data_IF_560363821098
#
_entry.id   IF_560363821098
#
_cell.length_a   1.000
_cell.length_b   1.000
_cell.length_c   1.000
_cell.angle_alpha   90.00
_cell.angle_beta   90.00
_cell.angle_gamma   90.00
#
_symmetry.space_group_name_H-M   'P 1'
#
loop_
_entity.id
_entity.type
_entity.pdbx_description
1 polymer ?
#
# COMPACT_ATOMS: atom_id res chain seq x y z
N UNK A 1 -40.96 -37.27 32.78
CA UNK A 1 -41.54 -35.98 32.41
C UNK A 1 -40.16 -35.15 32.93
N UNK A 2 -39.63 -33.99 31.91
CA UNK A 2 -38.42 -33.28 32.26
C UNK A 2 -38.47 -32.62 33.52
N UNK A 3 -36.80 -32.50 33.86
CA UNK A 3 -35.80 -31.69 34.79
C UNK A 3 -35.71 -30.48 34.23
N UNK A 4 -35.95 -29.20 34.62
CA UNK A 4 -35.00 -28.48 33.91
C UNK A 4 -34.55 -27.70 34.77
N UNK A 5 -33.27 -27.40 34.34
CA UNK A 5 -32.15 -27.01 35.38
C UNK A 5 -32.06 -25.52 34.46
N UNK A 6 -32.09 -24.62 35.97
CA UNK A 6 -32.24 -23.45 35.74
C UNK A 6 -30.54 -22.78 36.59
N UNK A 7 -29.58 -22.14 35.04
CA UNK A 7 -28.67 -22.04 35.69
C UNK A 7 -29.06 -19.95 35.57
N UNK A 8 -28.87 -19.79 37.01
CA UNK A 8 -28.51 -18.20 37.18
C UNK A 8 -27.20 -17.54 36.68
N UNK A 9 -27.20 -16.91 35.52
CA UNK A 9 -26.52 -15.90 35.48
C UNK A 9 -26.40 -14.81 35.99
N UNK A 10 -25.08 -14.56 36.88
CA UNK A 10 -24.92 -13.06 37.79
C UNK A 10 -24.15 -12.21 36.48
N UNK A 11 -25.23 -11.18 36.82
CA UNK A 11 -24.26 -10.14 36.04
C UNK A 11 -23.61 -9.34 37.24
N UNK A 12 -22.52 -9.30 36.97
CA UNK A 12 -21.99 -7.78 37.56
C UNK A 12 -21.63 -6.78 36.92
N UNK A 13 -22.58 -5.83 37.46
CA UNK A 13 -22.80 -4.41 37.06
C UNK A 13 -21.39 -3.56 37.59
N UNK A 14 -20.50 -3.56 36.87
CA UNK A 14 -19.31 -2.25 37.16
C UNK A 14 -19.85 -1.14 36.70
N UNK A 15 -19.82 -0.08 38.04
CA UNK A 15 -20.65 1.24 37.66
C UNK A 15 -19.34 1.84 37.49
N UNK A 16 -19.48 2.80 36.80
CA UNK A 16 -17.71 3.13 36.08
C UNK A 16 -18.46 4.70 36.64
N UNK A 17 -18.23 5.13 38.19
CA UNK A 17 -18.49 6.69 38.28
C UNK A 17 -17.25 7.70 37.46
N UNK A 18 -17.62 7.85 36.38
CA UNK A 18 -16.89 9.03 36.36
C UNK A 18 -17.79 10.77 36.24
N UNK A 19 -17.18 11.49 37.22
CA UNK A 19 -17.66 12.84 37.27
C UNK A 19 -17.14 13.78 35.94
N UNK A 20 -18.78 14.27 35.58
CA UNK A 20 -18.91 15.18 34.39
C UNK A 20 -18.65 16.57 34.89
N UNK A 21 -17.11 16.81 34.34
CA UNK A 21 -16.93 18.33 34.40
C UNK A 21 -17.88 18.98 33.18
N UNK A 22 -18.45 20.21 33.38
CA UNK A 22 -19.23 20.68 32.45
C UNK A 22 -18.41 21.26 31.51
N UNK A 23 -18.61 21.56 30.11
CA UNK A 23 -18.25 22.67 29.08
C UNK A 23 -18.25 23.70 29.43
N UNK A 24 -17.19 24.65 29.52
CA UNK A 24 -17.25 26.06 29.90
C UNK A 24 -17.40 26.86 28.35
N UNK A 25 -17.86 27.90 28.08
CA UNK A 25 -18.21 28.13 26.57
C UNK A 25 -17.53 29.25 25.64
N UNK A 26 -17.27 28.88 24.74
CA UNK A 26 -16.26 29.33 23.73
C UNK A 26 -16.24 30.78 23.97
N UNK A 27 -15.12 31.75 23.93
CA UNK A 27 -14.70 33.21 23.83
C UNK A 27 -13.78 32.84 22.61
N UNK A 28 -14.02 33.70 21.71
CA UNK A 28 -13.53 34.65 20.27
C UNK A 28 -12.30 35.44 20.53
N UNK A 29 -11.41 35.22 19.98
CA UNK A 29 -10.14 36.23 19.47
C UNK A 29 -9.04 35.42 18.55
N UNK A 30 -8.37 36.21 17.97
CA UNK A 30 -7.40 35.03 17.15
C UNK A 30 -5.85 35.21 17.61
N UNK A 31 -5.41 34.08 17.30
CA UNK A 31 -3.62 33.73 17.10
C UNK A 31 -3.45 33.73 16.05
N UNK A 32 -2.30 34.95 15.73
CA UNK A 32 -1.53 35.17 15.28
C UNK A 32 -0.17 34.36 14.96
N UNK A 33 0.15 33.63 13.88
CA UNK A 33 1.77 32.97 13.84
C UNK A 33 3.18 33.20 13.81
N UNK A 34 3.87 33.06 14.47
CA UNK A 34 5.16 33.50 14.09
C UNK A 34 6.29 32.26 13.58
N UNK A 35 6.53 32.80 12.36
CA UNK A 35 8.01 31.94 12.53
C UNK A 35 8.29 32.16 10.95
N UNK A 36 8.67 32.77 10.16
CA UNK A 36 9.43 32.93 8.73
C UNK A 36 10.86 32.80 9.05
N UNK A 37 11.46 32.19 8.93
CA UNK A 37 13.07 32.13 8.85
C UNK A 37 13.77 32.40 7.56
N UNK A 38 14.34 33.86 7.12
CA UNK A 38 14.52 34.07 5.91
C UNK A 38 16.18 33.48 6.38
N UNK A 39 17.17 33.48 5.60
CA UNK A 39 18.37 32.84 5.22
C UNK A 39 18.78 34.15 4.31
N UNK A 40 20.29 34.58 4.65
CA UNK A 40 20.37 35.87 4.35
C UNK A 40 21.58 35.70 3.06
N UNK A 41 21.35 36.76 1.76
CA UNK A 41 22.04 36.65 1.07
C UNK A 41 23.73 37.39 1.40
N UNK A 42 24.63 36.55 0.83
CA UNK A 42 25.98 36.93 0.78
C UNK A 42 26.67 37.54 -1.02
N UNK A 43 26.37 38.69 -0.82
CA UNK A 43 27.59 38.95 -2.77
C UNK A 43 28.60 39.59 -2.33
N UNK A 44 29.90 39.53 -2.66
CA UNK A 44 30.85 40.19 -3.29
C UNK A 44 31.70 39.95 -3.84
N UNK A 45 32.02 39.96 -5.37
CA UNK A 45 33.26 39.63 -6.15
C UNK A 45 34.28 40.21 -6.04
N UNK A 46 35.39 40.72 -7.22
CA UNK A 46 34.90 40.25 -8.57
C UNK A 46 36.25 39.66 -9.04
N UNK A 47 36.39 38.95 -10.11
CA UNK A 47 37.64 39.48 -11.32
C UNK A 47 37.64 38.35 -12.83
N UNK A 48 37.87 38.60 -13.86
CA UNK A 48 37.94 37.89 -15.03
C UNK A 48 39.12 36.84 -15.58
N UNK A 49 38.73 35.97 -16.91
CA UNK A 49 39.11 35.54 -17.22
C UNK A 49 40.44 35.25 -17.90
N UNK A 50 41.57 34.65 -17.66
CA UNK A 50 41.61 34.60 -20.11
C UNK A 50 41.26 33.11 -20.49
N UNK A 51 40.95 32.37 -21.28
CA UNK A 51 40.98 31.38 -22.73
C UNK A 51 42.29 31.14 -23.04
N UNK A 52 42.64 29.48 -22.99
CA UNK A 52 43.32 28.66 -23.60
C UNK A 52 42.56 28.11 -24.71
N UNK A 53 42.40 28.04 -25.83
CA UNK A 53 42.60 27.58 -26.69
C UNK A 53 43.16 27.18 -27.69
N UNK A 54 43.46 25.19 -27.67
CA UNK A 54 44.30 25.11 -28.78
C UNK A 54 43.10 23.35 -29.52
N UNK A 55 43.29 23.32 -30.77
CA UNK A 55 42.49 22.61 -31.59
C UNK A 55 43.68 21.18 -31.70
N UNK A 56 43.01 20.41 -31.96
CA UNK A 56 42.91 19.39 -33.33
C UNK A 56 44.14 18.03 -33.34
N UNK A 57 43.97 16.86 -32.93
CA UNK A 57 43.75 15.23 -33.47
C UNK A 57 45.65 15.20 -33.47
N UNK A 58 45.28 13.52 -32.68
CA UNK A 58 45.30 12.59 -33.64
C UNK A 58 44.92 11.34 -32.83
N UNK A 59 44.43 10.53 -33.53
CA UNK A 59 43.82 9.06 -33.61
C UNK A 59 44.81 8.17 -32.57
N UNK A 60 43.52 7.16 -31.54
CA UNK A 60 43.95 5.80 -31.54
C UNK A 60 42.51 5.31 -31.54
N UNK A 61 41.55 4.90 -32.30
CA UNK A 61 41.08 3.53 -31.90
C UNK A 61 41.52 2.51 -30.86
N UNK A 62 40.97 2.55 -29.75
CA UNK A 62 41.16 1.58 -28.93
C UNK A 62 39.43 1.62 -28.47
N UNK A 63 39.08 -0.02 -28.72
CA UNK A 63 37.79 -0.63 -28.94
C UNK A 63 36.89 0.11 -27.50
N UNK A 64 35.95 0.70 -27.72
CA UNK A 64 34.33 0.60 -26.65
C UNK A 64 34.44 -0.46 -25.95
N UNK A 65 35.15 -0.13 -24.55
CA UNK A 65 34.85 -1.54 -23.59
C UNK A 65 32.48 -1.75 -23.66
N UNK A 66 32.73 -2.81 -24.16
CA UNK A 66 31.17 -3.08 -24.33
C UNK A 66 30.28 -2.98 -22.78
N UNK A 67 29.56 -2.13 -23.15
CA UNK A 67 28.46 -1.55 -21.79
C UNK A 67 27.62 -2.93 -22.64
N UNK A 68 28.29 -4.23 -20.99
CA UNK A 68 26.83 -5.52 -21.03
C UNK A 68 25.72 -4.73 -20.54
N UNK A 69 24.76 -3.99 -21.17
CA UNK A 69 23.36 -4.01 -21.04
C UNK A 69 22.71 -4.74 -20.52
N UNK A 70 23.16 -5.11 -19.17
CA UNK A 70 21.85 -6.80 -18.68
C UNK A 70 20.56 -6.46 -19.00
N UNK A 71 20.17 -6.88 -20.15
CA UNK A 71 18.54 -6.79 -20.28
C UNK A 71 18.24 -7.17 -19.07
N UNK A 72 16.84 -6.65 -18.37
CA UNK A 72 16.12 -7.00 -17.27
C UNK A 72 15.40 -8.13 -17.69
N UNK A 73 15.79 -9.35 -17.69
CA UNK A 73 15.70 -10.64 -17.74
C UNK A 73 14.25 -11.06 -16.96
N UNK A 74 14.61 -10.19 -15.61
CA UNK A 74 13.47 -10.06 -14.58
C UNK A 74 11.68 -9.75 -14.54
N UNK A 75 11.97 -9.09 -15.66
CA UNK A 75 10.74 -7.92 -16.41
C UNK A 75 10.05 -8.66 -17.14
N UNK A 76 9.97 -10.33 -18.01
CA UNK A 76 9.43 -10.22 -19.05
C UNK A 76 8.91 -11.96 -18.28
N UNK A 77 9.39 -12.63 -17.18
CA UNK A 77 8.97 -13.30 -16.36
C UNK A 77 8.28 -12.63 -15.38
N UNK A 78 8.01 -11.76 -15.02
CA UNK A 78 6.88 -11.30 -14.09
C UNK A 78 5.05 -11.40 -14.37
N UNK A 79 5.22 -10.78 -15.95
CA UNK A 79 4.19 -10.76 -17.01
C UNK A 79 3.79 -12.19 -17.57
N UNK A 80 4.60 -13.07 -17.54
CA UNK A 80 4.12 -14.36 -17.87
C UNK A 80 3.32 -15.64 -16.85
N UNK A 81 3.70 -14.56 -15.47
CA UNK A 81 2.84 -15.51 -14.66
C UNK A 81 1.82 -15.15 -14.38
N UNK A 82 1.77 -13.68 -14.40
CA UNK A 82 -0.13 -13.47 -14.28
C UNK A 82 -0.70 -12.81 -14.90
N UNK A 83 -1.98 -13.13 -15.00
CA UNK A 83 -3.41 -12.98 -16.30
C UNK A 83 -3.84 -11.72 -15.60
N UNK A 84 -4.18 -10.62 -16.66
CA UNK A 84 -4.97 -9.22 -16.66
C UNK A 84 -6.13 -9.95 -16.17
N UNK A 85 -6.85 -9.09 -15.02
CA UNK A 85 -8.06 -9.67 -14.00
C UNK A 85 -9.06 -8.89 -14.40
N UNK A 86 -10.16 -9.78 -14.67
CA UNK A 86 -11.18 -9.30 -15.39
C UNK A 86 -12.55 -9.00 -14.22
N UNK A 87 -12.35 -9.63 -13.12
CA UNK A 87 -13.11 -9.77 -11.76
C UNK A 87 -12.47 -9.89 -10.75
N UNK A 88 -13.38 -9.20 -9.16
CA UNK A 88 -12.23 -8.81 -8.39
C UNK A 88 -11.97 -9.91 -7.67
N UNK A 89 -12.14 -11.29 -8.16
CA UNK A 89 -11.85 -12.50 -7.32
C UNK A 89 -10.65 -12.75 -8.10
N UNK A 90 -10.60 -12.59 -9.62
CA UNK A 90 -9.14 -12.88 -10.00
C UNK A 90 -8.05 -11.89 -9.84
N UNK A 91 -8.63 -11.08 -9.27
CA UNK A 91 -7.94 -9.52 -8.88
C UNK A 91 -7.31 -10.11 -7.40
N UNK A 92 -7.88 -10.63 -7.08
CA UNK A 92 -7.44 -11.12 -5.24
C UNK A 92 -6.42 -12.04 -6.07
N UNK A 93 -6.72 -13.19 -6.62
CA UNK A 93 -6.02 -14.46 -6.84
C UNK A 93 -4.68 -13.61 -7.52
N UNK A 94 -4.27 -12.73 -8.25
CA UNK A 94 -3.17 -12.13 -8.13
C UNK A 94 -1.88 -11.40 -7.54
N UNK A 95 -3.48 -10.87 -6.31
CA UNK A 95 -2.16 -10.29 -4.92
C UNK A 95 -2.11 -11.50 -4.16
N UNK A 96 -2.81 -12.63 -4.58
CA UNK A 96 -2.22 -14.03 -3.47
C UNK A 96 -0.57 -14.58 -4.13
N UNK A 97 -0.67 -14.55 -5.58
CA UNK A 97 0.13 -14.82 -6.55
C UNK A 97 1.32 -14.16 -6.86
N UNK A 98 1.48 -12.76 -6.15
CA UNK A 98 2.48 -11.66 -5.66
C UNK A 98 3.01 -12.40 -4.17
N UNK A 99 2.05 -12.78 -3.32
CA UNK A 99 2.22 -13.01 -2.13
C UNK A 99 3.36 -14.16 -1.90
N UNK A 100 2.53 -15.43 -2.83
CA UNK A 100 3.56 -16.29 -3.06
C UNK A 100 4.66 -16.39 -3.20
N UNK A 101 4.83 -16.21 -4.90
CA UNK A 101 5.62 -15.93 -5.72
C UNK A 101 6.88 -14.69 -5.11
N UNK A 102 6.58 -14.10 -3.77
CA UNK A 102 7.59 -13.16 -3.66
C UNK A 102 7.94 -11.95 -4.33
N UNK A 103 6.70 -11.65 -5.40
CA UNK A 103 6.86 -11.09 -6.54
C UNK A 103 7.32 -9.42 -6.02
N UNK A 104 7.33 -8.90 -4.67
CA UNK A 104 7.75 -7.44 -4.60
C UNK A 104 9.04 -7.59 -3.97
N UNK A 105 9.63 -8.37 -4.45
CA UNK A 105 11.09 -8.22 -4.27
C UNK A 105 11.64 -7.80 -5.45
N UNK A 106 11.20 -8.62 -6.06
CA UNK A 106 11.86 -8.32 -7.84
C UNK A 106 11.61 -7.14 -8.18
N UNK A 107 12.49 -6.40 -8.68
CA UNK A 107 12.87 -4.93 -9.44
C UNK A 107 11.91 -5.02 -10.95
N UNK A 108 11.60 -6.18 -11.36
CA UNK A 108 10.33 -6.74 -12.77
C UNK A 108 9.64 -6.42 -12.67
N UNK A 109 8.80 -6.62 -11.04
CA UNK A 109 7.33 -6.44 -10.79
C UNK A 109 7.24 -4.71 -10.98
N UNK A 110 8.14 -4.03 -10.40
CA UNK A 110 7.73 -2.43 -10.47
C UNK A 110 7.85 -1.55 -12.00
N UNK A 111 7.65 -2.05 -12.91
CA UNK A 111 7.79 -1.36 -14.51
C UNK A 111 6.38 -1.46 -14.78
N UNK A 112 5.86 -0.39 -15.14
CA UNK A 112 4.77 0.58 -15.64
C UNK A 112 3.86 -0.60 -16.55
N UNK A 113 4.72 -1.45 -17.27
CA UNK A 113 3.57 -2.21 -18.01
C UNK A 113 3.25 -3.19 -17.25
N UNK A 114 4.27 -3.66 -16.43
CA UNK A 114 4.01 -5.06 -15.44
C UNK A 114 2.76 -4.70 -14.55
N UNK A 115 2.90 -3.71 -13.89
CA UNK A 115 1.18 -2.93 -13.04
C UNK A 115 -0.08 -2.68 -13.41
N UNK A 116 0.31 -2.33 -15.24
CA UNK A 116 -1.12 -1.89 -15.67
C UNK A 116 -1.36 -3.18 -15.83
N UNK A 117 -0.79 -4.41 -16.22
CA UNK A 117 -1.36 -5.35 -17.00
C UNK A 117 -1.66 -6.51 -15.61
N UNK A 118 -0.77 -6.64 -14.35
CA UNK A 118 -1.27 -7.40 -13.27
C UNK A 118 -2.63 -6.80 -12.56
N UNK A 119 -2.90 -5.65 -12.56
CA UNK A 119 -3.88 -4.84 -11.86
C UNK A 119 -4.60 -4.37 -12.88
N UNK A 120 -4.76 -4.63 -13.84
CA UNK A 120 -5.62 -4.08 -14.78
C UNK A 120 -5.99 -2.07 -14.97
N UNK A 121 -4.99 -1.74 -14.34
CA UNK A 121 -4.97 -0.12 -13.98
C UNK A 121 -5.55 1.07 -15.39
N UNK A 122 -5.77 2.10 -14.81
CA UNK A 122 -6.30 2.82 -15.39
C UNK A 122 -5.13 4.16 -15.32
N UNK A 123 -5.13 4.17 -14.44
CA UNK A 123 -3.49 4.84 -14.08
C UNK A 123 -2.57 4.70 -13.04
N UNK A 124 -1.29 4.72 -13.27
CA UNK A 124 -0.25 4.24 -12.41
C UNK A 124 0.66 5.24 -12.11
N UNK A 125 1.41 5.51 -11.23
CA UNK A 125 2.13 6.13 -10.82
C UNK A 125 3.59 5.21 -10.52
N UNK A 126 4.64 5.61 -10.97
CA UNK A 126 5.94 4.70 -10.57
C UNK A 126 7.25 6.15 -10.54
N UNK A 127 7.40 5.97 -8.95
CA UNK A 127 8.59 7.01 -8.66
C UNK A 127 9.74 5.83 -7.75
N UNK A 128 10.87 6.30 -8.61
CA UNK A 128 12.07 5.42 -7.96
C UNK A 128 13.09 6.28 -8.21
N UNK A 129 13.76 6.30 -7.09
CA UNK A 129 15.31 6.90 -6.82
C UNK A 129 15.49 6.58 -6.11
N UNK A 130 16.60 6.46 -6.81
CA UNK A 130 18.60 6.02 -6.44
C UNK A 130 19.49 6.84 -5.78
N UNK A 131 19.40 6.59 -4.22
CA UNK A 131 20.13 7.32 -3.68
C UNK A 131 21.54 6.53 -3.46
N UNK A 132 22.41 7.30 -2.33
CA UNK A 132 23.89 6.38 -2.37
C UNK A 132 23.89 5.67 -1.23
N UNK A 133 22.61 5.97 -0.52
CA UNK A 133 21.96 4.84 0.89
C UNK A 133 21.20 3.17 0.48
N UNK A 134 20.77 3.45 -1.03
CA UNK A 134 19.97 2.61 -1.40
C UNK A 134 19.12 3.02 -2.82
N UNK A 135 18.27 1.63 -2.99
CA UNK A 135 17.10 2.42 -4.31
C UNK A 135 15.67 1.90 -3.54
N UNK A 136 14.87 3.18 -3.46
CA UNK A 136 13.72 3.47 -3.47
C UNK A 136 12.62 3.61 -4.59
N UNK A 137 11.60 2.34 -4.38
CA UNK A 137 10.65 2.44 -5.22
C UNK A 137 9.16 2.67 -4.72
N UNK A 138 8.52 3.42 -5.35
CA UNK A 138 7.28 3.33 -4.77
C UNK A 138 5.87 3.80 -5.97
N UNK A 139 5.27 2.97 -6.09
CA UNK A 139 3.81 2.69 -6.70
C UNK A 139 2.73 3.21 -6.24
N UNK A 140 1.85 3.78 -6.94
CA UNK A 140 0.09 3.90 -6.53
C UNK A 140 -0.24 3.81 -8.16
N UNK A 141 -1.90 3.01 -8.02
CA UNK A 141 -2.49 2.84 -9.08
C UNK A 141 -3.92 3.05 -8.53
N UNK A 142 -5.16 3.59 -9.38
CA UNK A 142 -6.14 3.08 -9.70
C UNK A 142 -6.38 1.72 -10.48
N UNK A 143 -7.40 1.03 -9.66
CA UNK A 143 -7.81 -0.15 -10.82
C UNK A 143 -8.70 0.44 -11.30
N UNK A 144 -9.34 0.05 -12.69
CA UNK A 144 -10.15 0.13 -13.87
C UNK A 144 -11.59 -0.42 -12.92
N UNK A 145 -12.77 0.43 -14.04
CA UNK A 145 -14.44 0.08 -13.36
C UNK A 145 -14.53 -0.91 -13.76
N UNK A 146 -13.74 -1.50 -14.98
CA UNK A 146 -14.38 -2.73 -15.40
C UNK A 146 -14.22 -4.11 -14.19
N UNK A 147 -13.51 -3.76 -13.61
CA UNK A 147 -13.62 -4.73 -12.24
C UNK A 147 -14.42 -4.03 -11.34
N UNK A 148 -13.79 -2.83 -10.77
CA UNK A 148 -14.27 -2.53 -9.45
C UNK A 148 -15.40 -1.22 -9.87
N UNK A 149 -16.34 -1.27 -8.91
CA UNK A 149 -17.56 0.19 -9.32
C UNK A 149 -16.82 1.22 -8.89
N UNK A 150 -17.52 2.10 -9.83
CA UNK A 150 -16.50 3.67 -9.24
C UNK A 150 -17.39 4.21 -8.70
N UNK A 151 -16.83 4.92 -7.68
CA UNK A 151 -17.45 5.89 -6.39
C UNK A 151 -18.17 6.68 -6.77
N UNK A 152 -19.00 7.05 -6.48
CA UNK A 152 -19.60 8.71 -6.76
C UNK A 152 -19.29 9.98 -6.20
N UNK A 153 -18.53 10.99 -6.45
CA UNK A 153 -18.00 12.11 -5.69
C UNK A 153 -18.76 13.19 -6.14
N UNK A 154 -18.31 14.14 -5.74
CA UNK A 154 -18.87 15.52 -6.03
C UNK A 154 -18.42 16.07 -7.36
N UNK A 155 -19.53 17.13 -7.98
CA UNK A 155 -18.75 17.52 -9.41
C UNK A 155 -17.44 18.12 -9.17
N UNK A 156 -17.58 18.67 -7.94
CA UNK A 156 -15.92 19.83 -8.26
C UNK A 156 -14.76 18.08 -8.13
N UNK A 157 -15.02 16.90 -7.84
CA UNK A 157 -13.75 16.11 -8.18
C UNK A 157 -14.27 15.26 -9.06
N UNK A 158 -15.05 15.79 -10.13
CA UNK A 158 -15.25 15.07 -11.42
C UNK A 158 -16.42 13.97 -11.61
N UNK A 159 -16.82 14.21 -10.37
CA UNK A 159 -18.36 13.40 -10.35
C UNK A 159 -18.56 11.75 -10.21
N UNK A 160 -17.13 11.62 -10.35
CA UNK A 160 -16.45 9.63 -10.17
C UNK A 160 -15.05 9.44 -10.20
N UNK A 161 -14.89 9.11 -9.25
CA UNK A 161 -13.60 8.26 -8.59
C UNK A 161 -13.46 6.98 -8.68
N UNK A 162 -12.35 6.41 -8.89
CA UNK A 162 -12.26 4.66 -8.69
C UNK A 162 -12.86 4.43 -7.27
N UNK A 163 -13.00 2.94 -7.46
CA UNK A 163 -13.38 2.53 -6.30
C UNK A 163 -12.29 1.45 -5.77
N UNK A 164 -11.48 1.05 -6.22
CA UNK A 164 -10.40 0.31 -5.92
C UNK A 164 -8.70 1.01 -6.66
N UNK A 165 -8.01 1.04 -5.25
CA UNK A 165 -6.18 1.55 -5.55
C UNK A 165 -5.52 0.82 -4.78
N UNK A 166 -4.14 1.20 -5.04
CA UNK A 166 -3.29 0.48 -4.57
C UNK A 166 -2.35 1.42 -4.31
N UNK A 167 -1.31 1.69 -2.99
CA UNK A 167 0.05 2.20 -2.97
C UNK A 167 0.65 1.17 -2.35
N UNK A 168 2.11 1.34 -2.72
CA UNK A 168 3.28 0.38 -2.69
C UNK A 168 4.38 0.94 -2.60
N UNK A 169 5.41 -0.21 -2.62
CA UNK A 169 7.03 0.00 -2.84
C UNK A 169 7.67 -1.22 -2.44
N UNK A 170 9.17 -0.50 -2.74
CA UNK A 170 10.00 -1.54 -2.56
C UNK A 170 11.62 -0.15 -1.53
N UNK A 171 12.22 -0.53 -0.86
CA UNK A 171 12.87 -0.40 -0.40
C UNK A 171 14.35 -1.16 -0.29
N UNK A 172 15.18 -0.95 -0.83
CA UNK A 172 16.32 -1.68 -0.89
C UNK A 172 17.98 -1.06 -0.84
N UNK A 173 18.32 -1.15 0.89
CA UNK A 173 19.05 -0.84 1.55
C UNK A 173 20.09 -2.18 1.59
N UNK A 174 21.40 -1.57 2.17
CA UNK A 174 22.46 -2.80 2.20
C UNK A 174 22.57 -3.83 2.77
N UNK A 175 21.61 -4.17 4.15
CA UNK A 175 21.49 -5.19 5.20
C UNK A 175 19.68 -5.63 4.85
N UNK A 176 18.93 -5.01 3.94
CA UNK A 176 17.59 -5.06 4.58
C UNK A 176 17.18 -4.55 3.20
N UNK A 177 16.21 -5.73 2.34
CA UNK A 177 14.95 -5.15 1.08
C UNK A 177 13.81 -5.39 2.12
N UNK A 178 13.06 -3.96 2.32
CA UNK A 178 11.66 -3.98 2.85
C UNK A 178 10.73 -3.77 1.38
N UNK A 179 9.27 -4.75 1.07
CA UNK A 179 8.34 -4.30 0.64
C UNK A 179 7.08 -4.18 1.06
N UNK A 180 6.04 -3.84 0.32
CA UNK A 180 4.54 -4.03 0.50
C UNK A 180 3.60 -2.95 -0.30
N UNK A 181 2.38 -3.26 -0.09
CA UNK A 181 1.28 -2.88 -1.13
C UNK A 181 -0.14 -3.06 -0.28
N UNK A 182 -0.65 -2.15 -0.21
CA UNK A 182 -1.68 -2.39 0.25
C UNK A 182 -2.75 -1.71 -0.58
N UNK A 183 -3.89 -2.52 -0.77
CA UNK A 183 -4.77 -2.49 -1.79
C UNK A 183 -6.26 -2.13 -1.03
N UNK A 184 -6.92 -1.27 -1.26
CA UNK A 184 -8.28 -0.52 -0.84
C UNK A 184 -9.42 -0.56 -2.05
N UNK A 185 -10.25 -1.03 -1.92
CA UNK A 185 -11.65 -1.18 -1.93
C UNK A 185 -13.05 -0.75 -1.48
N UNK A 186 -13.78 -0.42 -2.20
CA UNK A 186 -14.49 0.32 -1.37
C UNK A 186 -15.97 -0.69 -1.49
N UNK A 187 -16.55 -1.11 -3.02
CA UNK A 187 -17.47 -2.25 -3.01
C UNK A 187 -17.30 -3.20 -4.18
N UNK A 188 -17.56 -4.15 -3.97
CA UNK A 188 -17.54 -5.26 -5.08
C UNK A 188 -15.96 -6.51 -5.16
N UNK A 189 -15.51 -5.80 -3.73
CA UNK A 189 -14.94 -7.16 -3.54
C UNK A 189 -15.37 -8.40 -3.02
N UNK A 190 -14.73 -9.78 -2.94
CA UNK A 190 -15.12 -11.00 -2.82
C UNK A 190 -15.29 -10.98 -1.35
N UNK A 191 -16.70 -11.67 -1.10
CA UNK A 191 -17.14 -12.05 0.43
C UNK A 191 -16.28 -12.77 1.07
N UNK A 192 -16.64 -12.75 2.11
CA UNK A 192 -15.51 -13.97 3.13
C UNK A 192 -15.60 -15.38 2.85
N UNK A 193 -16.27 -16.00 2.36
CA UNK A 193 -15.87 -17.29 1.89
C UNK A 193 -15.47 -17.62 0.61
N UNK A 194 -15.31 -17.02 -0.63
CA UNK A 194 -14.40 -16.30 -1.93
C UNK A 194 -12.89 -16.21 -0.80
N UNK A 195 -12.82 -15.08 -0.35
CA UNK A 195 -11.46 -14.66 0.29
C UNK A 195 -11.02 -15.74 0.80
N UNK A 196 -11.61 -16.19 1.79
CA UNK A 196 -11.13 -17.57 2.77
C UNK A 196 -10.83 -18.78 1.80
N UNK A 197 -11.18 -19.20 0.83
CA UNK A 197 -11.04 -20.24 -0.10
C UNK A 197 -9.74 -19.64 -1.06
N UNK A 198 -9.63 -18.65 -1.36
CA UNK A 198 -8.42 -18.22 -2.29
C UNK A 198 -6.85 -17.84 -0.88
N UNK A 199 -6.98 -17.91 0.13
CA UNK A 199 -5.92 -17.10 1.30
C UNK A 199 -5.61 -19.02 2.04
N UNK A 200 -6.65 -19.84 1.99
CA UNK A 200 -6.13 -20.61 2.57
C UNK A 200 -6.46 -20.58 4.06
N UNK A 201 -6.37 -21.65 5.14
CA UNK A 201 -7.29 -21.78 6.19
C UNK A 201 -6.17 -21.15 7.34
N UNK A 202 -5.00 -20.80 7.09
CA UNK A 202 -3.86 -20.29 7.86
C UNK A 202 -4.39 -18.98 8.47
N UNK A 203 -5.45 -18.02 8.28
CA UNK A 203 -5.69 -16.68 9.08
C UNK A 203 -6.12 -16.66 10.05
N UNK A 204 -5.29 -16.32 10.84
CA UNK A 204 -5.38 -16.17 12.55
C UNK A 204 -6.16 -14.63 12.55
N UNK A 205 -7.45 -14.14 12.91
CA UNK A 205 -8.67 -13.18 13.44
C UNK A 205 -7.71 -11.98 14.12
N UNK A 206 -7.57 -11.44 13.72
CA UNK A 206 -7.06 -10.27 14.79
C UNK A 206 -8.35 -9.29 15.36
N UNK A 207 -7.57 -9.03 16.72
CA UNK A 207 -9.02 -8.10 17.61
C UNK A 207 -8.77 -6.49 16.82
N UNK A 208 -10.43 -6.55 17.08
CA UNK A 208 -10.40 -5.08 16.54
C UNK A 208 -9.48 -3.99 17.47
N UNK A 209 -8.74 -3.15 17.05
CA UNK A 209 -7.83 -2.14 17.84
C UNK A 209 -9.07 -0.66 18.39
N UNK A 210 -8.93 -0.18 19.39
CA UNK A 210 -9.00 1.63 19.91
C UNK A 210 -8.94 2.08 19.13
N UNK A 211 -10.06 2.71 18.20
CA UNK A 211 -9.81 3.87 16.94
C UNK A 211 -10.72 5.58 17.87
N UNK A 212 -9.26 6.45 18.35
CA UNK A 212 -9.68 7.62 18.56
C UNK A 212 -10.89 8.10 18.09
N UNK A 213 -10.94 7.90 16.46
CA UNK A 213 -12.02 8.33 15.86
C UNK A 213 -13.39 7.85 15.58
N UNK A 214 -13.27 6.43 16.46
CA UNK A 214 -14.37 5.57 16.30
C UNK A 214 -14.24 4.66 15.79
N UNK A 215 -14.90 3.60 16.02
CA UNK A 215 -14.75 2.31 15.39
C UNK A 215 -15.64 2.31 14.00
N UNK A 216 -15.42 1.02 12.92
CA UNK A 216 -16.51 1.07 11.81
C UNK A 216 -17.80 0.78 12.77
N UNK A 217 -18.70 1.33 11.87
CA UNK A 217 -20.35 1.11 12.27
C UNK A 217 -20.69 -0.30 12.68
N UNK A 218 -21.36 -0.86 12.84
CA UNK A 218 -22.19 -2.14 13.34
C UNK A 218 -21.97 -3.17 12.35
N UNK A 219 -21.14 -3.82 12.47
CA UNK A 219 -21.44 -5.23 11.01
C UNK A 219 -22.83 -5.02 10.57
N UNK A 220 -22.95 -5.50 9.14
CA UNK A 220 -24.47 -5.74 8.45
C UNK A 220 -24.58 -7.03 8.21
N UNK A 221 -22.88 -7.91 8.18
CA UNK A 221 -23.56 -9.40 7.60
C UNK A 221 -22.30 -10.27 8.78
N UNK A 222 -22.36 -11.56 8.75
CA UNK A 222 -21.35 -12.06 9.39
C UNK A 222 -19.85 -11.68 8.39
N UNK A 223 -19.00 -12.12 9.40
CA UNK A 223 -17.96 -11.49 9.07
C UNK A 223 -17.28 -10.22 8.80
N UNK A 224 -18.39 -9.14 8.74
CA UNK A 224 -18.22 -7.44 9.23
C UNK A 224 -17.31 -7.22 10.14
N UNK A 225 -16.89 -6.13 9.11
CA UNK A 225 -15.32 -5.27 10.11
C UNK A 225 -14.29 -6.22 10.61
N UNK A 226 -14.42 -7.98 9.85
CA UNK A 226 -13.30 -8.35 10.78
C UNK A 226 -11.72 -8.55 9.97
N UNK A 227 -11.03 -8.15 10.41
CA UNK A 227 -9.32 -8.68 9.82
C UNK A 227 -8.71 -10.09 10.14
N UNK A 228 -8.18 -10.44 9.39
CA UNK A 228 -7.45 -11.44 9.39
C UNK A 228 -6.08 -11.81 8.50
N UNK A 229 -4.99 -12.27 9.69
CA UNK A 229 -3.81 -12.00 9.27
C UNK A 229 -3.04 -13.51 8.95
N UNK A 230 -2.39 -13.64 8.14
CA UNK A 230 -1.34 -14.45 8.10
C UNK A 230 -0.14 -13.95 7.75
N UNK A 231 0.96 -14.76 9.03
CA UNK A 231 2.10 -14.19 8.43
C UNK A 231 3.12 -15.79 8.89
N UNK A 232 4.28 -15.76 7.88
CA UNK A 232 5.42 -16.66 7.64
C UNK A 232 6.71 -16.10 7.59
N UNK A 233 7.55 -17.09 7.80
CA UNK A 233 9.14 -17.25 8.07
C UNK A 233 9.74 -17.84 6.66
N UNK A 234 10.18 -17.58 5.66
CA UNK A 234 10.61 -18.56 4.78
C UNK A 234 12.45 -18.12 4.42
N UNK A 235 13.26 -19.13 5.50
CA UNK A 235 14.45 -18.57 5.35
C UNK A 235 14.72 -17.20 5.59
N UNK A 236 15.45 -16.33 4.96
CA UNK A 236 15.82 -15.20 5.50
C UNK A 236 14.45 -13.83 5.40
N UNK A 237 13.31 -14.40 4.69
CA UNK A 237 12.10 -13.60 3.97
C UNK A 237 11.07 -13.63 5.44
N UNK A 238 10.95 -12.32 6.09
CA UNK A 238 9.55 -12.52 6.90
C UNK A 238 8.52 -11.87 5.74
N UNK A 239 7.31 -13.06 6.14
CA UNK A 239 6.07 -11.98 4.78
C UNK A 239 4.84 -12.26 5.68
N UNK A 240 3.93 -11.17 5.80
CA UNK A 240 2.72 -10.87 6.09
C UNK A 240 1.65 -10.94 4.91
N UNK A 241 0.14 -11.24 5.07
CA UNK A 241 -0.46 -10.76 4.46
C UNK A 241 -1.88 -10.49 5.57
N UNK A 242 -2.65 -9.47 5.32
CA UNK A 242 -3.98 -9.11 6.31
C UNK A 242 -4.56 -8.61 5.54
N UNK A 243 -5.92 -9.42 5.94
CA UNK A 243 -7.32 -9.10 4.72
C UNK A 243 -8.13 -7.98 6.00
N UNK A 244 -8.91 -7.10 5.56
CA UNK A 244 -10.56 -6.76 5.96
C UNK A 244 -11.48 -6.64 5.22
N UNK A 245 -11.99 -6.74 6.12
CA UNK A 245 -13.39 -6.64 5.58
C UNK A 245 -14.51 -5.91 5.44
N UNK A 246 -15.59 -4.99 4.96
CA UNK A 246 -16.48 -3.93 5.16
C UNK A 246 -17.38 -4.36 6.24
N UNK A 247 -18.60 -3.92 6.44
CA UNK A 247 -19.67 -3.70 7.32
C UNK A 247 -20.73 -4.63 7.13
N UNK A 248 -20.67 -5.27 5.53
CA UNK A 248 -21.13 -5.84 5.02
C UNK A 248 -20.65 -7.48 4.02
N UNK A 249 -19.38 -7.97 5.13
CA UNK A 249 -18.61 -9.22 5.11
C UNK A 249 -18.09 -8.93 3.85
N UNK A 250 -17.69 -7.78 3.00
CA UNK A 250 -17.25 -8.09 1.51
C UNK A 250 -15.69 -7.48 1.77
N UNK A 251 -14.58 -7.85 0.70
CA UNK A 251 -13.12 -7.55 1.23
C UNK A 251 -13.29 -5.88 0.85
N UNK A 252 -12.30 -5.64 1.73
CA UNK A 252 -12.51 -4.04 1.26
C UNK A 252 -11.04 -3.78 1.19
N UNK A 253 -9.80 -4.49 1.93
CA UNK A 253 -8.83 -4.56 1.77
C UNK A 253 -7.82 -5.57 2.17
N UNK A 254 -6.68 -5.45 1.13
CA UNK A 254 -5.35 -6.01 1.55
C UNK A 254 -4.01 -5.14 1.48
N UNK A 255 -3.55 -6.04 2.71
CA UNK A 255 -2.23 -5.59 2.91
C UNK A 255 -0.76 -6.61 3.16
N UNK A 256 -0.07 -6.65 1.93
CA UNK A 256 1.37 -7.39 2.08
C UNK A 256 2.22 -6.93 1.95
N UNK A 257 2.97 -7.08 3.04
CA UNK A 257 4.20 -6.64 3.32
C UNK A 257 5.14 -7.94 3.32
N UNK A 258 6.54 -7.56 2.56
CA UNK A 258 7.49 -8.91 2.77
C UNK A 258 8.76 -7.71 3.30
N UNK A 259 9.56 -8.95 4.03
CA UNK A 259 10.82 -7.83 4.98
C UNK A 259 12.17 -9.17 4.52
N UNK A 260 13.39 -9.08 3.91
CA UNK A 260 14.56 -9.89 3.42
C UNK A 260 15.81 -9.17 4.07
N UNK A 261 16.15 -10.43 5.01
CA UNK A 261 17.77 -9.93 5.70
C UNK A 261 18.67 -10.55 4.33
#
# INVERSE_FOLDING_TARGET
>A
MKAVTAAAVATATVASNITYAQPMPASDLPVALPGSLRYAQAENGPQRAPALTSQLNSVRQAASPTNQSVSPQGGEEVTKMISRPKTPVEFVQNLKAIFDGDLLLQDGFYTEENLKDIFNLEKVNVDNNIEDSGKNISISGSVSDSIFPRIKTSKFFGGSTSGAQFVGGKIDQSELIRSGLNFGMYEGGPDFDAATKLFEKRFVRVPPQPSPHGGPGAATAPHGNETWKYQRIDGETKKSIIISFNSSGELSNILIELTQK
#
